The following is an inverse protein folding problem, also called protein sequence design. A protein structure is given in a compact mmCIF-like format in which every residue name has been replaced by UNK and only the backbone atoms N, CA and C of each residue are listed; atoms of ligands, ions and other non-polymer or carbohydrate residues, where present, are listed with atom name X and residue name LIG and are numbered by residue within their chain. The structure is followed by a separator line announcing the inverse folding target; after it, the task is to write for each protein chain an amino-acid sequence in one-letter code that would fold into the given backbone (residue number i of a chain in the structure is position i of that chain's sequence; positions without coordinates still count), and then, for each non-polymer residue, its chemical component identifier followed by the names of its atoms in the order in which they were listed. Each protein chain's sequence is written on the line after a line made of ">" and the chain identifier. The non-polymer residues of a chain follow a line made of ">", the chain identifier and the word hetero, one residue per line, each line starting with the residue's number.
data_IF_235173766350
#
_entry.id   IF_235173766350
#
_cell.length_a   1.000
_cell.length_b   1.000
_cell.length_c   1.000
_cell.angle_alpha   90.00
_cell.angle_beta   90.00
_cell.angle_gamma   90.00
#
_symmetry.space_group_name_H-M   'P 1'
#
loop_
_entity.id
_entity.type
_entity.pdbx_description
1 polymer ?
#
# COMPACT_ATOMS: atom_id res chain seq x y z
N UNK A 1 -8.32 29.54 6.79
CA UNK A 1 -8.06 28.45 6.91
C UNK A 1 -8.67 27.48 5.89
N UNK A 2 -8.25 26.94 4.97
CA UNK A 2 -8.84 25.81 3.92
C UNK A 2 -9.25 24.38 4.88
N UNK A 3 -10.66 24.03 4.23
CA UNK A 3 -11.36 22.85 4.40
C UNK A 3 -10.26 21.48 4.75
N UNK A 4 -10.36 20.61 5.65
CA UNK A 4 -9.10 19.45 5.77
C UNK A 4 -9.69 18.52 4.44
N UNK A 5 -10.93 18.45 4.26
CA UNK A 5 -12.13 17.78 2.73
C UNK A 5 -11.25 18.15 1.90
N UNK A 6 -10.99 19.68 1.84
CA UNK A 6 -10.13 20.40 0.60
C UNK A 6 -8.71 19.57 0.66
N UNK A 7 -8.14 19.93 1.37
CA UNK A 7 -6.32 19.54 1.48
C UNK A 7 -6.64 18.07 1.19
N UNK A 8 -7.28 17.36 1.93
CA UNK A 8 -7.25 15.69 1.26
C UNK A 8 -7.29 15.41 0.11
N UNK A 9 -8.35 16.08 -0.49
CA UNK A 9 -8.73 15.39 -1.61
C UNK A 9 -8.22 16.14 -2.97
N UNK A 10 -6.95 17.94 -2.74
CA UNK A 10 -6.05 18.18 -3.43
C UNK A 10 -4.91 17.25 -3.05
N UNK A 11 -4.24 16.70 -2.41
CA UNK A 11 -3.08 16.21 -1.70
C UNK A 11 -3.57 14.58 -2.55
N UNK A 12 -4.97 13.92 -3.17
CA UNK A 12 -4.51 12.61 -3.21
C UNK A 12 -4.71 13.15 -5.14
N UNK A 13 -5.30 14.57 -5.16
CA UNK A 13 -5.76 14.16 -7.34
C UNK A 13 -3.83 14.73 -7.11
N UNK A 14 -2.89 15.54 -6.47
CA UNK A 14 -1.69 16.12 -7.03
C UNK A 14 -0.96 14.63 -7.42
N UNK A 15 -0.96 13.70 -6.40
CA UNK A 15 -0.60 12.06 -6.35
C UNK A 15 -1.08 11.36 -8.18
N UNK A 16 -2.21 11.71 -8.39
CA UNK A 16 -3.33 11.14 -9.07
C UNK A 16 -2.34 11.54 -10.34
N UNK A 17 -2.45 12.78 -10.52
CA UNK A 17 -1.50 13.74 -11.10
C UNK A 17 -0.22 12.96 -12.10
N UNK A 18 0.66 13.06 -10.58
CA UNK A 18 2.01 12.08 -11.14
C UNK A 18 1.95 11.04 -11.14
N UNK A 19 1.16 10.65 -10.99
CA UNK A 19 1.14 8.48 -11.55
C UNK A 19 0.33 8.77 -13.15
N UNK A 20 0.34 9.81 -13.88
CA UNK A 20 -0.24 9.65 -15.42
C UNK A 20 0.58 8.61 -16.14
N UNK A 21 1.80 9.01 -16.91
CA UNK A 21 2.61 7.99 -17.28
C UNK A 21 2.56 6.34 -16.47
N UNK A 22 2.34 6.27 -15.35
CA UNK A 22 2.11 4.76 -14.48
C UNK A 22 3.61 4.71 -13.89
N UNK A 23 4.44 5.48 -13.96
CA UNK A 23 5.65 5.93 -13.23
C UNK A 23 5.73 6.90 -12.55
N UNK A 24 6.32 6.95 -10.90
CA UNK A 24 7.10 7.72 -10.17
C UNK A 24 8.14 7.60 -10.16
N UNK A 25 9.21 8.05 -10.30
CA UNK A 25 10.95 7.72 -9.73
C UNK A 25 11.20 8.46 -8.51
N UNK A 26 12.35 8.30 -8.48
CA UNK A 26 12.54 8.91 -6.81
C UNK A 26 12.50 10.00 -6.66
N UNK A 27 13.43 10.79 -7.66
CA UNK A 27 13.15 12.15 -8.10
C UNK A 27 11.56 12.82 -7.64
N UNK A 28 10.96 12.50 -8.62
CA UNK A 28 9.31 12.99 -8.82
C UNK A 28 8.71 12.48 -7.73
N UNK A 29 8.58 11.49 -6.47
CA UNK A 29 7.94 10.75 -5.69
C UNK A 29 8.77 11.79 -4.62
N UNK A 30 9.93 12.19 -4.34
CA UNK A 30 10.70 13.17 -3.50
C UNK A 30 9.84 14.94 -3.47
N UNK A 31 10.10 14.92 -4.97
CA UNK A 31 9.31 16.73 -4.94
C UNK A 31 8.18 16.25 -4.65
N UNK A 32 7.36 15.63 -5.07
CA UNK A 32 6.00 15.38 -4.69
C UNK A 32 5.62 15.42 -2.69
N UNK A 33 6.08 14.75 -2.36
CA UNK A 33 6.35 14.68 -0.96
C UNK A 33 7.16 15.88 -0.22
N UNK A 34 7.85 16.63 -0.56
CA UNK A 34 8.19 18.25 -0.88
C UNK A 34 6.78 19.21 -0.41
N UNK A 35 6.16 19.00 -1.80
CA UNK A 35 4.66 19.79 -1.71
C UNK A 35 3.49 19.06 -0.97
N UNK A 36 3.68 18.26 -0.73
CA UNK A 36 2.40 17.81 0.09
C UNK A 36 2.81 17.80 1.83
N UNK A 37 3.97 18.48 1.97
CA UNK A 37 4.56 18.70 3.19
C UNK A 37 3.98 20.48 3.09
N UNK A 38 3.99 21.17 2.73
CA UNK A 38 3.92 22.30 2.41
C UNK A 38 1.89 22.35 2.57
N UNK A 39 1.17 21.48 2.51
CA UNK A 39 -0.26 21.15 2.51
C UNK A 39 -0.08 21.67 4.26
N UNK A 40 -1.34 22.28 4.12
CA UNK A 40 -1.70 22.76 5.68
C UNK A 40 -2.62 21.40 6.61
N UNK A 41 -2.21 21.81 7.82
CA UNK A 41 -3.24 20.77 8.67
C UNK A 41 -3.37 18.93 7.99
N UNK A 42 -2.46 18.52 7.46
CA UNK A 42 -2.54 17.04 7.79
C UNK A 42 -1.76 15.74 8.83
N UNK A 43 -3.14 15.34 9.27
CA UNK A 43 -2.52 14.15 10.31
C UNK A 43 -2.03 13.32 9.74
N UNK A 44 -1.43 12.17 11.03
CA UNK A 44 -0.95 11.12 10.67
C UNK A 44 -1.61 9.81 9.75
N UNK A 45 -3.18 9.96 10.38
CA UNK A 45 -3.91 9.14 9.28
C UNK A 45 -4.03 9.60 7.77
N UNK A 46 -3.95 11.08 7.47
CA UNK A 46 -4.08 11.17 6.74
C UNK A 46 -3.11 10.93 5.90
N UNK A 47 -1.75 11.49 5.99
CA UNK A 47 -0.39 11.51 5.72
C UNK A 47 -0.40 9.38 5.66
N UNK A 48 -0.88 8.83 6.20
CA UNK A 48 -0.80 7.28 5.63
C UNK A 48 -1.34 6.75 4.63
N UNK A 49 -2.91 7.64 4.85
CA UNK A 49 -3.73 7.82 3.25
C UNK A 49 -2.97 8.12 2.10
N UNK A 50 -2.12 8.96 2.14
CA UNK A 50 -1.56 9.58 1.22
C UNK A 50 -0.36 8.69 0.91
N UNK A 51 0.27 7.79 1.58
CA UNK A 51 1.55 7.07 1.19
C UNK A 51 0.59 6.00 0.22
N UNK A 52 -0.74 5.31 1.07
CA UNK A 52 -1.39 3.93 0.38
C UNK A 52 -1.39 4.59 -1.68
N UNK A 53 -1.33 5.99 -1.88
CA UNK A 53 -1.51 6.79 -3.44
C UNK A 53 -0.01 6.97 -3.64
N UNK A 54 1.23 7.07 -3.14
CA UNK A 54 2.35 6.99 -3.69
C UNK A 54 3.07 5.71 -3.84
N UNK A 55 2.51 4.69 -2.72
CA UNK A 55 3.14 3.59 -3.41
C UNK A 55 2.50 2.47 -4.65
N UNK A 56 1.26 3.22 -5.36
CA UNK A 56 0.45 2.43 -6.60
C UNK A 56 0.19 3.33 -7.22
N UNK A 57 0.42 3.22 -8.87
CA UNK A 57 0.01 3.70 -9.43
C UNK A 57 -1.99 3.85 -9.39
N UNK A 58 -2.19 4.99 -9.77
CA UNK A 58 -3.70 5.88 -10.06
C UNK A 58 -4.23 5.83 -11.31
N UNK A 59 -5.37 4.76 -11.77
CA UNK A 59 -5.98 4.89 -12.50
C UNK A 59 -6.99 5.56 -13.50
N UNK A 60 -7.00 5.55 -14.57
CA UNK A 60 -7.38 6.60 -15.16
C UNK A 60 -9.34 6.67 -14.17
N UNK A 61 -9.83 5.77 -13.99
CA UNK A 61 -11.61 5.71 -13.15
C UNK A 61 -11.15 6.13 -11.59
N UNK A 62 -10.02 5.82 -10.99
CA UNK A 62 -9.77 6.23 -9.74
C UNK A 62 -9.74 7.65 -9.86
N UNK A 63 -8.53 8.46 -10.55
CA UNK A 63 -8.37 9.51 -10.63
C UNK A 63 -9.68 10.53 -11.13
N UNK A 64 -10.53 9.85 -12.20
CA UNK A 64 -11.44 10.30 -12.60
C UNK A 64 -12.82 10.80 -11.13
N UNK A 65 -12.74 9.78 -10.18
CA UNK A 65 -13.64 10.06 -8.86
C UNK A 65 -12.86 11.22 -8.30
N UNK A 66 -11.60 11.13 -8.12
CA UNK A 66 -10.80 11.91 -6.97
C UNK A 66 -10.89 13.36 -7.34
N UNK A 67 -10.80 13.38 -8.68
CA UNK A 67 -10.89 14.84 -9.68
C UNK A 67 -12.19 14.97 -9.25
N UNK A 68 -13.55 14.33 -9.32
CA UNK A 68 -14.70 15.03 -9.28
C UNK A 68 -15.22 15.18 -7.45
N UNK A 69 -14.27 14.55 -6.76
CA UNK A 69 -14.23 15.01 -5.28
C UNK A 69 -13.50 16.16 -4.81
N UNK A 70 -12.49 16.38 -5.53
CA UNK A 70 -12.14 17.65 -4.63
C UNK A 70 -12.76 19.06 -5.94
N UNK A 71 -13.66 18.55 -6.48
CA UNK A 71 -14.66 19.92 -7.57
C UNK A 71 -15.57 20.22 -6.81
N UNK A 72 -16.35 19.54 -6.09
CA UNK A 72 -17.21 18.88 -5.02
C UNK A 72 -16.64 20.03 -3.65
N UNK A 73 -15.23 19.70 -3.45
CA UNK A 73 -15.06 20.40 -2.13
C UNK A 73 -14.73 21.86 -2.05
N UNK A 74 -14.02 22.34 -3.52
CA UNK A 74 -14.07 23.66 -3.70
C UNK A 74 -15.50 23.95 -3.62
N UNK A 75 -15.12 25.35 -2.40
CA UNK A 75 -16.41 26.18 -2.05
C UNK A 75 -16.34 27.49 -2.60
N UNK A 76 -14.66 28.52 -2.51
CA UNK A 76 -14.44 29.89 -2.70
C UNK A 76 -13.49 29.58 -3.68
N UNK A 77 -13.57 30.98 -4.36
CA UNK A 77 -12.48 31.69 -5.27
C UNK A 77 -11.20 31.34 -4.41
N UNK A 78 -11.01 31.39 -3.16
CA UNK A 78 -10.03 31.59 -2.74
C UNK A 78 -9.35 29.94 -2.89
N UNK A 79 -10.21 29.15 -2.31
CA UNK A 79 -10.03 27.36 -2.62
C UNK A 79 -9.75 27.13 -4.21
N UNK A 80 -10.21 27.44 -5.24
CA UNK A 80 -10.11 27.54 -6.44
C UNK A 80 -8.66 27.97 -6.59
N UNK A 81 -7.91 28.79 -5.73
CA UNK A 81 -6.76 29.74 -6.27
C UNK A 81 -5.71 29.00 -5.98
N UNK A 82 -5.97 28.23 -4.34
CA UNK A 82 -4.83 27.22 -3.43
C UNK A 82 -4.91 26.05 -4.81
N UNK A 83 -6.18 25.47 -4.95
CA UNK A 83 -5.79 24.41 -6.28
C UNK A 83 -4.93 24.59 -7.15
N UNK A 84 -5.38 25.75 -8.20
CA UNK A 84 -4.70 25.85 -9.47
C UNK A 84 -2.87 26.04 -8.86
N UNK A 85 -2.43 26.75 -7.94
CA UNK A 85 -1.21 27.54 -7.48
C UNK A 85 -0.66 25.64 -7.18
N UNK A 86 -1.27 25.09 -6.29
CA UNK A 86 -0.78 23.55 -6.02
C UNK A 86 -0.46 22.39 -6.98
N UNK A 87 -1.63 22.45 -8.04
CA UNK A 87 -1.38 22.05 -9.32
C UNK A 87 0.03 22.01 -10.18
N UNK A 88 0.03 23.38 -10.91
CA UNK A 88 0.91 24.27 -11.15
C UNK A 88 2.19 23.42 -10.39
N UNK A 89 2.33 23.72 -8.97
CA UNK A 89 3.59 23.31 -8.89
C UNK A 89 3.81 22.00 -8.88
N UNK A 90 3.05 21.18 -8.69
CA UNK A 90 3.19 19.63 -8.76
C UNK A 90 3.60 19.65 -10.90
N UNK A 91 3.50 20.39 -11.37
CA UNK A 91 3.99 20.65 -12.75
C UNK A 91 5.34 20.89 -13.07
N UNK A 92 6.03 21.80 -12.17
CA UNK A 92 6.94 22.42 -12.15
C UNK A 92 8.15 21.93 -10.96
N UNK A 93 7.79 20.57 -10.55
CA UNK A 93 8.15 20.11 -8.91
C UNK A 93 9.52 19.76 -9.65
N UNK A 94 9.63 18.78 -10.87
CA UNK A 94 10.60 18.04 -11.19
C UNK A 94 11.53 18.29 -12.49
N UNK A 95 10.98 19.58 -13.12
CA UNK A 95 11.41 20.27 -14.47
C UNK A 95 11.44 19.13 -15.38
N UNK A 96 10.55 18.71 -15.43
CA UNK A 96 9.78 17.65 -16.70
C UNK A 96 8.63 17.20 -16.53
N UNK A 97 7.67 17.79 -17.18
CA UNK A 97 6.40 17.45 -17.27
C UNK A 97 6.14 16.78 -19.06
N UNK A 98 5.68 15.54 -18.56
CA UNK A 98 5.30 15.09 -20.10
C UNK A 98 4.24 15.30 -20.35
N UNK A 99 4.16 14.99 -21.71
CA UNK A 99 3.09 15.70 -22.33
C UNK A 99 1.68 15.21 -22.27
N UNK A 100 1.26 14.10 -21.61
CA UNK A 100 0.20 13.39 -21.25
C UNK A 100 0.13 13.77 -19.68
N UNK A 101 1.05 14.12 -18.83
CA UNK A 101 0.47 15.04 -17.49
C UNK A 101 0.12 16.40 -17.70
N UNK A 102 1.03 17.31 -18.79
CA UNK A 102 0.63 18.33 -18.85
C UNK A 102 -0.94 18.54 -19.74
N UNK A 103 -1.30 17.38 -19.95
CA UNK A 103 -2.59 17.60 -21.31
C UNK A 103 -3.66 17.33 -19.99
N UNK A 104 -3.68 16.36 -18.81
CA UNK A 104 -4.17 15.86 -17.78
C UNK A 104 -4.47 17.08 -16.64
N UNK A 105 -3.33 17.87 -16.73
CA UNK A 105 -3.24 19.18 -15.75
C UNK A 105 -3.71 20.12 -16.57
N UNK A 106 -4.20 20.50 -17.83
CA UNK A 106 -4.47 21.43 -18.64
C UNK A 106 -6.38 20.82 -18.08
N UNK A 107 -6.95 19.51 -19.11
CA UNK A 107 -8.23 19.10 -18.47
C UNK A 107 -8.45 19.52 -16.82
N UNK A 108 -7.82 19.18 -15.83
CA UNK A 108 -8.13 19.40 -14.55
C UNK A 108 -8.57 20.98 -14.61
N UNK A 109 -7.15 22.03 -14.66
CA UNK A 109 -7.86 22.80 -14.69
C UNK A 109 -8.73 24.00 -15.14
N UNK A 110 -9.00 23.17 -16.85
CA UNK A 110 -10.04 23.46 -17.28
C UNK A 110 -11.28 23.32 -16.81
N UNK A 111 -11.56 21.91 -16.23
CA UNK A 111 -13.18 21.48 -15.52
C UNK A 111 -12.47 22.32 -14.47
N UNK A 112 -11.95 22.56 -13.44
CA UNK A 112 -11.76 23.12 -12.14
C UNK A 112 -12.36 25.15 -12.11
N UNK A 113 -11.98 25.49 -13.91
CA UNK A 113 -12.16 26.75 -14.42
C UNK A 113 -13.93 26.84 -14.41
N UNK A 114 -14.64 25.74 -14.82
CA UNK A 114 -16.13 25.40 -14.81
C UNK A 114 -16.88 25.64 -13.81
N UNK A 115 -16.08 24.95 -12.44
CA UNK A 115 -16.67 25.37 -11.46
C UNK A 115 -17.24 26.55 -10.60
N UNK A 116 -18.70 26.84 -10.71
CA UNK A 116 -19.62 27.64 -10.28
C UNK A 116 -19.15 28.23 -8.47
N UNK A 117 -18.10 29.04 -8.14
CA UNK A 117 -18.06 29.26 -6.92
C UNK A 117 -18.99 30.35 -6.06
N UNK A 118 -20.46 31.01 -7.19
CA UNK A 118 -20.94 32.24 -6.73
C UNK A 118 -22.53 31.38 -6.35
N UNK A 119 -23.48 31.96 -5.33
CA UNK A 119 -24.61 31.37 -4.98
C UNK A 119 -25.70 30.39 -5.78
N UNK A 120 -25.06 31.29 -7.29
CA UNK A 120 -26.18 30.74 -8.67
C UNK A 120 -25.70 29.54 -9.21
N UNK A 121 -24.39 29.33 -9.38
CA UNK A 121 -23.30 28.14 -9.19
C UNK A 121 -24.15 26.78 -8.67
N UNK A 122 -24.16 27.20 -7.55
CA UNK A 122 -24.75 26.00 -6.90
C UNK A 122 -26.37 25.14 -7.06
N UNK A 123 -27.21 26.22 -7.85
CA UNK A 123 -28.32 25.70 -8.54
C UNK A 123 -28.22 25.23 -9.77
N UNK A 124 -27.50 25.88 -10.55
CA UNK A 124 -27.35 25.27 -12.05
C UNK A 124 -26.89 23.65 -12.32
N UNK A 125 -26.31 22.90 -11.53
CA UNK A 125 -26.26 21.80 -11.48
C UNK A 125 -27.30 20.60 -11.55
N UNK A 126 -28.46 20.99 -11.71
CA UNK A 126 -29.78 20.09 -11.75
C UNK A 126 -29.77 19.65 -13.70
N UNK A 127 -28.95 19.60 -14.29
CA UNK A 127 -29.19 17.93 -15.76
C UNK A 127 -28.87 17.03 -15.48
N UNK A 128 -30.11 16.35 -15.04
CA UNK A 128 -29.90 14.59 -14.66
C UNK A 128 -30.21 14.01 -15.24
N UNK A 129 -29.97 14.15 -16.89
CA UNK A 129 -30.02 12.80 -18.02
C UNK A 129 -28.77 12.17 -18.75
N UNK A 130 -27.38 13.28 -18.57
CA UNK A 130 -26.38 12.66 -19.01
C UNK A 130 -25.41 12.40 -17.42
N UNK A 131 -25.46 12.99 -16.48
CA UNK A 131 -25.05 13.13 -15.24
C UNK A 131 -24.92 11.25 -14.13
N UNK A 132 -25.83 11.31 -15.03
CA UNK A 132 -26.64 9.61 -13.97
C UNK A 132 -25.61 8.82 -14.19
N UNK A 133 -25.27 8.65 -15.31
CA UNK A 133 -24.58 7.37 -16.23
C UNK A 133 -22.90 7.50 -15.60
N UNK A 134 -22.44 9.06 -15.58
CA UNK A 134 -21.26 9.31 -14.74
C UNK A 134 -21.34 9.22 -13.44
N UNK A 135 -22.44 9.78 -12.68
CA UNK A 135 -22.44 9.21 -11.08
C UNK A 135 -22.67 7.75 -10.96
N UNK A 136 -23.04 6.50 -12.12
CA UNK A 136 -23.22 5.31 -11.56
C UNK A 136 -21.78 4.85 -11.64
N UNK A 137 -20.82 5.16 -12.87
CA UNK A 137 -19.24 4.84 -13.27
C UNK A 137 -18.24 5.26 -11.84
N UNK A 138 -18.56 6.74 -11.60
CA UNK A 138 -17.81 7.27 -10.34
C UNK A 138 -18.28 6.53 -9.24
N UNK A 139 -19.19 6.05 -8.87
CA UNK A 139 -19.79 5.55 -7.35
C UNK A 139 -19.31 3.39 -7.50
N UNK A 140 -18.75 3.39 -8.76
CA UNK A 140 -17.96 2.39 -9.05
C UNK A 140 -16.61 1.99 -9.37
N UNK A 141 -15.84 3.71 -9.71
CA UNK A 141 -15.05 3.79 -9.52
C UNK A 141 -13.80 3.01 -8.43
N UNK A 142 -12.82 2.20 -8.64
CA UNK A 142 -11.78 1.89 -7.52
C UNK A 142 -12.01 3.13 -6.12
N UNK A 143 -11.71 2.20 -5.16
CA UNK A 143 -11.13 3.24 -4.11
C UNK A 143 -10.31 2.39 -3.30
N UNK A 144 -9.28 2.57 -3.28
CA UNK A 144 -8.00 2.09 -2.29
C UNK A 144 -8.35 1.94 -0.88
N UNK A 145 -9.04 3.12 -0.76
CA UNK A 145 -9.15 3.51 0.89
C UNK A 145 -10.06 2.69 1.64
N UNK A 146 -10.69 1.57 0.61
CA UNK A 146 -12.01 0.75 1.30
C UNK A 146 -10.86 -0.66 2.19
N UNK A 147 -9.76 -0.13 1.67
CA UNK A 147 -8.57 -1.20 2.72
C UNK A 147 -7.33 -0.79 3.08
N UNK A 148 -7.58 0.31 3.95
CA UNK A 148 -6.84 1.24 4.72
C UNK A 148 -6.38 0.42 6.00
N UNK A 149 -7.84 -0.48 6.22
CA UNK A 149 -6.98 -1.32 7.54
C UNK A 149 -5.99 -2.24 7.11
N UNK A 150 -6.03 -2.87 5.95
CA UNK A 150 -5.28 -3.89 5.53
C UNK A 150 -4.15 -3.65 5.44
N UNK A 151 -3.93 -2.39 4.61
CA UNK A 151 -2.82 -1.50 4.44
C UNK A 151 -1.87 -1.25 5.95
N UNK A 152 -2.79 -1.09 6.74
CA UNK A 152 -1.66 -0.93 8.13
C UNK A 152 -1.60 -2.40 8.62
N UNK A 153 -2.33 -3.24 8.92
CA UNK A 153 -2.44 -4.16 9.84
C UNK A 153 -1.74 -5.79 9.14
N UNK A 154 -1.62 -5.21 7.59
CA UNK A 154 -1.47 -6.44 6.92
C UNK A 154 -0.52 -5.89 5.60
N UNK A 155 0.26 -5.89 5.49
CA UNK A 155 0.59 -5.04 3.90
C UNK A 155 0.35 -5.79 3.07
N UNK A 156 1.54 -7.17 3.55
CA UNK A 156 1.81 -7.75 2.37
C UNK A 156 0.15 -8.98 1.72
N UNK A 157 -1.13 -8.77 2.75
CA UNK A 157 -2.20 -9.07 2.30
C UNK A 157 -2.62 -7.83 1.39
N UNK A 158 -2.92 -6.25 1.82
CA UNK A 158 -3.29 -5.83 0.92
C UNK A 158 -2.15 -5.57 -0.60
N UNK A 159 -1.42 -5.81 -0.51
CA UNK A 159 -0.03 -6.04 -2.22
C UNK A 159 -0.50 -7.16 -2.67
N UNK A 160 -0.86 -8.39 -1.89
CA UNK A 160 -1.33 -9.67 -2.70
C UNK A 160 -2.94 -9.68 -3.00
N UNK A 161 -3.51 -8.39 -2.45
CA UNK A 161 -5.27 -8.29 -2.36
C UNK A 161 -5.08 -7.72 -3.94
N UNK A 162 -4.23 -6.29 -3.75
CA UNK A 162 -4.26 -5.45 -4.89
C UNK A 162 -4.16 -6.03 -6.23
N UNK A 163 -2.85 -6.83 -6.48
CA UNK A 163 -2.19 -7.59 -7.42
C UNK A 163 -3.03 -8.76 -8.23
N UNK A 164 -4.07 -9.46 -6.83
CA UNK A 164 -5.05 -10.39 -7.02
C UNK A 164 -6.37 -9.31 -8.26
N UNK A 165 -7.08 -8.49 -7.95
CA UNK A 165 -7.94 -7.66 -8.38
C UNK A 165 -7.27 -6.47 -9.54
N UNK A 166 -5.93 -6.35 -9.89
CA UNK A 166 -5.67 -6.33 -11.62
C UNK A 166 -5.84 -7.52 -12.23
N UNK A 167 -6.11 -8.04 -11.72
CA UNK A 167 -6.07 -9.83 -12.42
C UNK A 167 -4.53 -10.58 -12.70
N UNK A 168 -3.57 -9.84 -11.73
CA UNK A 168 -2.32 -11.11 -12.13
C UNK A 168 -2.52 -12.21 -11.81
N UNK A 169 -3.28 -12.39 -10.62
CA UNK A 169 -3.13 -13.70 -10.63
C UNK A 169 -4.24 -14.41 -9.36
N UNK A 170 -5.05 -15.28 -9.60
CA UNK A 170 -6.29 -16.02 -9.07
C UNK A 170 -6.03 -17.23 -7.65
N UNK A 171 -5.92 -16.11 -6.92
CA UNK A 171 -5.66 -17.14 -5.66
C UNK A 171 -7.27 -17.83 -5.70
N UNK A 172 -7.80 -19.23 -5.48
CA UNK A 172 -9.02 -19.78 -5.23
C UNK A 172 -8.88 -20.15 -3.50
N UNK A 173 -8.53 -19.16 -2.24
CA UNK A 173 -8.18 -19.57 -1.40
C UNK A 173 -9.45 -19.01 -0.49
N UNK A 174 -9.56 -19.44 0.84
CA UNK A 174 -10.34 -18.39 1.93
C UNK A 174 -9.49 -17.03 1.99
N UNK A 175 -10.83 -16.20 2.25
CA UNK A 175 -10.00 -14.81 2.43
C UNK A 175 -8.95 -14.74 3.88
N UNK A 176 -9.77 -15.82 4.96
CA UNK A 176 -9.35 -15.96 6.29
C UNK A 176 -7.93 -16.36 6.08
N UNK A 177 -7.43 -17.50 5.11
CA UNK A 177 -6.52 -18.20 5.03
C UNK A 177 -5.37 -17.83 4.39
N UNK A 178 -5.97 -16.78 3.37
CA UNK A 178 -4.46 -15.69 2.74
C UNK A 178 -4.59 -14.68 3.86
N UNK A 179 -5.34 -14.09 4.85
CA UNK A 179 -4.74 -13.37 6.14
C UNK A 179 -3.84 -13.75 6.75
N UNK A 180 -3.99 -15.04 7.22
CA UNK A 180 -3.10 -15.46 7.86
C UNK A 180 -1.37 -15.97 6.92
N UNK A 181 -1.69 -16.53 5.22
CA UNK A 181 -0.68 -16.81 4.91
C UNK A 181 0.38 -15.77 4.76
N UNK A 182 -0.36 -13.93 4.35
CA UNK A 182 0.21 -12.89 4.55
C UNK A 182 0.67 -12.09 5.48
N UNK A 183 0.48 -13.21 6.68
CA UNK A 183 0.98 -12.91 7.84
C UNK A 183 2.25 -13.33 8.09
N UNK A 184 2.20 -14.59 8.09
CA UNK A 184 3.40 -15.99 7.65
C UNK A 184 4.33 -14.92 6.73
N UNK A 185 4.11 -15.09 5.55
CA UNK A 185 5.13 -14.58 3.98
C UNK A 185 5.86 -13.16 4.74
N UNK A 186 5.10 -12.22 5.27
CA UNK A 186 5.74 -11.01 5.75
C UNK A 186 6.75 -11.10 7.27
N UNK A 187 6.52 -12.53 8.31
CA UNK A 187 7.62 -13.01 9.10
C UNK A 187 8.53 -13.18 8.07
N UNK A 188 8.45 -14.43 7.58
CA UNK A 188 9.56 -14.97 6.87
C UNK A 188 10.25 -13.96 6.40
N UNK A 189 10.13 -13.29 5.29
CA UNK A 189 10.56 -12.10 4.72
C UNK A 189 11.28 -11.52 5.90
N UNK A 190 10.60 -10.84 6.50
CA UNK A 190 11.63 -9.94 7.83
C UNK A 190 13.09 -11.16 8.24
N UNK A 191 12.48 -12.22 8.44
CA UNK A 191 14.17 -13.15 8.69
C UNK A 191 14.78 -13.23 7.43
N UNK A 192 14.25 -12.93 6.65
CA UNK A 192 15.25 -13.31 5.49
C UNK A 192 16.00 -11.90 5.09
N UNK A 193 15.28 -10.95 5.65
CA UNK A 193 15.88 -9.73 5.02
C UNK A 193 16.87 -8.99 6.53
N UNK A 194 16.49 -9.90 7.49
CA UNK A 194 17.53 -9.72 8.79
C UNK A 194 18.95 -9.17 8.87
N UNK A 195 19.60 -8.85 7.65
CA UNK A 195 21.00 -8.54 7.45
C UNK A 195 20.70 -7.41 6.35
N UNK A 196 19.55 -7.20 5.63
CA UNK A 196 19.91 -5.95 4.52
C UNK A 196 19.47 -6.99 3.08
N UNK A 197 19.94 -8.03 2.95
CA UNK A 197 19.54 -8.61 1.87
C UNK A 197 19.06 -9.85 1.72
N UNK A 198 17.82 -10.28 0.89
CA UNK A 198 17.50 -11.29 0.98
C UNK A 198 17.70 -12.36 -0.33
N UNK A 199 18.43 -13.43 -0.24
CA UNK A 199 18.82 -14.48 -0.74
C UNK A 199 17.80 -15.14 -1.62
N UNK A 200 17.81 -15.59 -2.92
CA UNK A 200 16.97 -16.53 -3.55
C UNK A 200 16.87 -17.74 -3.35
N UNK A 201 17.80 -18.52 -2.00
CA UNK A 201 17.45 -20.12 -1.54
C UNK A 201 16.85 -19.83 -0.47
N UNK A 202 16.70 -18.51 0.37
CA UNK A 202 15.68 -18.42 1.10
C UNK A 202 14.50 -18.11 0.49
N UNK A 203 14.40 -17.12 -0.42
CA UNK A 203 12.91 -17.30 -1.14
C UNK A 203 12.50 -18.46 -1.39
N UNK A 204 13.41 -19.49 -2.07
CA UNK A 204 12.88 -20.63 -2.05
C UNK A 204 12.28 -21.29 -1.25
N UNK A 205 13.05 -21.00 -0.27
CA UNK A 205 12.87 -21.95 1.11
C UNK A 205 11.08 -21.46 1.39
N UNK A 206 11.30 -20.11 1.44
CA UNK A 206 9.64 -19.74 2.08
C UNK A 206 8.25 -20.46 0.79
N UNK A 207 8.57 -20.19 0.27
CA UNK A 207 7.78 -20.86 -0.96
C UNK A 207 7.72 -22.41 -0.65
N UNK A 208 8.29 -23.62 -0.66
CA UNK A 208 8.18 -24.28 -0.28
C UNK A 208 7.55 -24.95 1.03
N UNK A 209 7.48 -23.78 1.95
CA UNK A 209 7.28 -24.03 3.01
C UNK A 209 5.49 -23.63 3.31
N UNK A 210 5.40 -22.88 2.06
CA UNK A 210 3.99 -22.05 1.95
C UNK A 210 3.12 -23.32 1.72
N UNK A 211 4.13 -23.77 0.46
CA UNK A 211 3.50 -25.18 -0.62
C UNK A 211 3.28 -26.07 0.86
N UNK A 212 4.27 -26.73 1.38
CA UNK A 212 3.86 -28.21 2.08
C UNK A 212 2.82 -27.60 3.13
N UNK A 213 2.92 -26.95 4.21
CA UNK A 213 2.04 -26.43 5.15
C UNK A 213 1.01 -25.94 4.65
N UNK A 214 0.70 -25.13 4.00
CA UNK A 214 -0.70 -24.68 3.63
C UNK A 214 -1.62 -25.12 2.19
N UNK A 215 -0.86 -26.00 1.73
CA UNK A 215 -1.47 -26.36 0.54
C UNK A 215 -1.86 -25.38 -0.43
N UNK A 216 -0.61 -24.67 -0.98
CA UNK A 216 -1.01 -23.64 -2.01
C UNK A 216 -0.28 -24.17 -3.53
N UNK A 217 -0.48 -23.82 -3.83
CA UNK A 217 0.22 -23.99 -5.54
C UNK A 217 1.58 -23.60 -5.66
N UNK A 218 2.53 -23.73 -6.34
CA UNK A 218 3.87 -23.25 -6.21
C UNK A 218 3.67 -21.78 -6.72
N UNK A 219 2.87 -21.46 -7.76
CA UNK A 219 2.54 -20.25 -8.35
C UNK A 219 2.28 -19.36 -7.35
N UNK A 220 1.30 -19.98 -6.73
CA UNK A 220 0.65 -19.00 -5.60
C UNK A 220 1.43 -18.93 -3.88
N UNK A 221 2.31 -19.75 -3.74
CA UNK A 221 3.41 -19.56 -3.10
C UNK A 221 4.12 -18.41 -3.37
N UNK A 222 5.02 -18.65 -4.73
CA UNK A 222 5.98 -17.58 -4.83
C UNK A 222 5.57 -16.56 -5.13
N UNK A 223 3.93 -16.14 -5.64
CA UNK A 223 3.69 -14.94 -5.65
C UNK A 223 3.93 -14.34 -4.35
N UNK A 224 2.99 -14.80 -2.92
CA UNK A 224 2.93 -14.40 -1.83
C UNK A 224 4.47 -14.09 -1.12
N UNK A 225 5.33 -14.95 -1.66
CA UNK A 225 6.61 -14.24 -1.62
C UNK A 225 7.16 -13.38 -1.87
N UNK A 226 6.97 -13.07 -3.13
CA UNK A 226 7.62 -12.07 -4.06
C UNK A 226 6.67 -10.84 -3.38
N UNK A 227 5.93 -10.51 -2.86
CA UNK A 227 5.11 -9.68 -2.64
C UNK A 227 5.24 -9.23 -0.78
N UNK A 228 5.30 -10.16 -0.49
CA UNK A 228 6.06 -10.50 0.86
C UNK A 228 7.56 -9.61 1.33
N UNK A 229 8.13 -10.16 0.38
CA UNK A 229 9.40 -9.07 0.11
C UNK A 229 9.54 -8.37 -0.65
N UNK A 230 8.73 -7.63 -1.59
CA UNK A 230 8.61 -6.40 -1.90
C UNK A 230 7.93 -4.93 -0.49
N UNK A 231 7.44 -5.73 0.03
CA UNK A 231 6.51 -5.06 0.94
C UNK A 231 7.54 -4.83 2.43
N UNK A 232 8.58 -5.60 2.49
CA UNK A 232 9.86 -5.10 3.67
C UNK A 232 10.23 -4.25 3.10
N UNK A 233 9.86 -3.32 3.89
CA UNK A 233 10.53 -1.94 4.24
C UNK A 233 10.57 -1.62 5.69
N UNK A 234 11.70 -0.51 5.91
CA UNK A 234 12.00 -0.14 6.92
C UNK A 234 10.14 0.79 7.70
N UNK A 235 9.39 0.78 6.94
CA UNK A 235 7.78 1.31 7.32
C UNK A 235 6.72 0.04 7.65
N UNK A 236 6.95 -1.29 7.60
CA UNK A 236 6.60 -2.21 7.57
C UNK A 236 6.15 -2.17 9.33
N UNK A 237 5.33 -2.35 10.07
CA UNK A 237 5.06 -2.43 11.18
C UNK A 237 5.13 -3.78 11.79
N UNK A 238 6.15 -4.33 12.07
CA UNK A 238 6.40 -6.13 12.46
C UNK A 238 5.82 -6.55 13.99
N UNK A 239 5.89 -5.56 14.74
CA UNK A 239 5.17 -5.92 15.93
C UNK A 239 3.53 -6.08 15.92
N UNK A 240 3.27 -5.38 15.09
CA UNK A 240 1.74 -5.59 14.57
C UNK A 240 1.49 -6.56 14.36
N UNK A 241 2.29 -6.94 13.07
CA UNK A 241 2.24 -8.16 11.97
C UNK A 241 2.52 -9.28 12.76
N UNK A 242 2.92 -9.41 14.17
CA UNK A 242 3.82 -10.09 14.40
C UNK A 242 2.37 -10.70 15.64
N UNK A 243 1.77 -9.27 15.97
CA UNK A 243 0.53 -9.77 16.98
C UNK A 243 -0.57 -9.91 16.61
N UNK A 244 -0.74 -9.88 15.51
CA UNK A 244 -2.26 -10.36 14.50
C UNK A 244 -1.57 -11.39 14.04
N UNK A 245 -0.56 -12.47 14.22
CA UNK A 245 -0.06 -13.36 13.60
C UNK A 245 -0.31 -14.31 15.11
N UNK A 246 -0.05 -13.96 16.06
CA UNK A 246 0.02 -14.59 17.45
C UNK A 246 -1.99 -14.66 17.63
N UNK A 247 -2.52 -13.23 17.20
CA UNK A 247 -4.07 -13.71 17.45
C UNK A 247 -4.98 -14.95 16.45
N UNK A 248 -4.19 -15.26 15.31
CA UNK A 248 -4.76 -15.89 14.86
C UNK A 248 -4.24 -17.55 14.41
N UNK A 249 -2.99 -17.77 15.61
CA UNK A 249 -2.22 -19.02 15.87
C UNK A 249 -2.56 -19.65 16.92
N UNK A 250 -2.58 -20.93 17.17
CA UNK A 250 -2.21 -21.65 18.49
C UNK A 250 -0.99 -21.65 18.59
N UNK A 251 -0.56 -22.36 20.81
CA UNK A 251 0.75 -22.23 20.53
C UNK A 251 1.75 -23.43 19.67
N UNK A 252 1.39 -24.49 19.68
CA UNK A 252 1.63 -25.22 18.81
C UNK A 252 1.83 -24.68 17.59
N UNK A 253 1.37 -23.99 17.04
CA UNK A 253 1.38 -23.46 15.57
C UNK A 253 2.43 -22.63 15.33
N UNK A 254 2.55 -21.84 16.31
CA UNK A 254 3.66 -20.80 16.51
C UNK A 254 5.49 -21.89 16.85
N UNK A 255 4.90 -22.52 17.25
CA UNK A 255 6.03 -23.52 17.49
C UNK A 255 6.93 -24.35 16.73
N UNK A 256 5.79 -24.83 15.92
CA UNK A 256 6.11 -25.42 14.48
C UNK A 256 6.58 -23.99 13.09
N UNK A 257 6.03 -22.97 13.42
CA UNK A 257 6.41 -21.79 12.50
C UNK A 257 7.67 -21.62 13.03
N UNK A 258 8.24 -21.28 14.25
CA UNK A 258 9.48 -21.21 14.89
C UNK A 258 10.89 -21.76 13.76
N UNK A 259 10.01 -22.85 14.15
CA UNK A 259 11.06 -24.26 13.08
C UNK A 259 11.50 -23.95 12.16
N UNK A 260 10.18 -23.70 11.14
CA UNK A 260 9.99 -23.08 9.60
C UNK A 260 10.80 -21.75 9.57
N UNK A 261 11.12 -20.67 10.39
CA UNK A 261 12.24 -19.58 10.67
C UNK A 261 13.68 -20.46 10.46
N UNK A 262 13.77 -20.90 11.39
CA UNK A 262 15.12 -21.69 11.26
C UNK A 262 15.66 -22.40 9.79
N UNK A 263 14.60 -22.94 9.69
CA UNK A 263 15.18 -23.69 8.11
C UNK A 263 15.01 -22.84 7.26
N UNK A 264 14.30 -21.78 6.86
CA UNK A 264 14.70 -20.62 6.05
C UNK A 264 15.74 -19.79 6.14
N UNK A 265 16.38 -19.72 7.41
CA UNK A 265 17.63 -18.85 7.72
C UNK A 265 18.93 -19.97 7.21
N UNK A 266 18.68 -21.05 7.53
CA UNK A 266 19.82 -22.08 7.27
C UNK A 266 19.65 -22.65 5.57
N UNK A 267 18.98 -21.55 4.61
CA UNK A 267 18.64 -22.75 3.64
C UNK A 267 19.92 -22.42 2.59
N UNK A 268 20.27 -21.57 3.06
CA UNK A 268 21.86 -21.33 2.00
C UNK A 268 23.20 -21.68 2.70
N UNK A 269 22.80 -22.56 3.89
CA UNK A 269 24.17 -23.37 4.40
C UNK A 269 24.91 -22.64 5.62
N UNK A 270 24.20 -21.56 5.95
CA UNK A 270 24.60 -20.64 7.07
C UNK A 270 23.71 -19.51 7.65
N UNK A 271 23.55 -20.22 8.72
CA UNK A 271 22.48 -19.35 9.94
C UNK A 271 23.31 -18.00 10.18
N UNK A 272 22.81 -16.92 9.41
CA UNK A 272 23.83 -15.66 10.64
C UNK A 272 22.79 -15.09 11.80
N UNK A 273 24.05 -14.45 12.61
CA UNK A 273 23.41 -14.45 13.60
C UNK A 273 22.48 -12.93 13.96
N UNK A 274 22.40 -12.10 12.72
CA UNK A 274 20.74 -10.74 13.25
C UNK A 274 20.06 -11.86 12.94
N UNK A 275 19.88 -12.70 11.84
CA UNK A 275 18.76 -13.40 11.56
C UNK A 275 17.91 -14.43 12.90
N UNK A 276 19.43 -15.09 13.77
CA UNK A 276 18.96 -15.71 14.77
C UNK A 276 18.22 -14.71 15.73
N UNK A 277 18.53 -13.62 15.57
CA UNK A 277 18.24 -12.19 17.02
C UNK A 277 16.55 -11.78 15.96
N UNK A 278 16.55 -11.86 14.81
CA UNK A 278 15.36 -11.89 14.73
C UNK A 278 14.06 -12.77 14.98
N UNK A 279 14.65 -13.69 14.36
CA UNK A 279 13.75 -14.74 15.02
C UNK A 279 13.81 -15.07 16.19
N UNK A 280 14.47 -14.71 17.46
CA UNK A 280 14.28 -14.63 19.09
C UNK A 280 13.14 -13.24 19.22
N UNK A 281 13.19 -12.17 18.45
CA UNK A 281 12.47 -11.14 18.75
C UNK A 281 11.14 -11.84 18.30
N UNK A 282 10.87 -12.29 17.25
CA UNK A 282 9.48 -12.65 17.17
C UNK A 282 9.00 -14.26 17.87
N UNK A 283 10.07 -15.06 18.19
CA UNK A 283 9.77 -15.91 19.38
C UNK A 283 8.95 -15.27 20.71
N UNK A 284 9.65 -14.07 21.10
CA UNK A 284 9.30 -13.41 22.50
C UNK A 284 7.63 -12.91 21.83
N UNK A 285 7.71 -11.91 20.74
CA UNK A 285 6.54 -11.61 20.21
C UNK A 285 5.16 -12.71 20.22
N UNK A 286 5.58 -13.57 20.09
CA UNK A 286 4.88 -15.05 19.65
C UNK A 286 4.60 -15.95 21.07
N UNK A 287 5.45 -14.96 22.20
CA UNK A 287 4.85 -15.71 23.62
C UNK A 287 5.41 -16.94 23.66
N UNK A 288 6.28 -17.04 22.84
CA UNK A 288 7.18 -18.99 23.26
C UNK A 288 8.42 -18.84 23.99
N UNK A 289 8.38 -20.15 24.55
CA UNK A 289 9.48 -19.98 25.58
C UNK A 289 10.98 -20.01 25.18
N UNK A 290 11.85 -20.30 25.93
CA UNK A 290 13.09 -19.90 25.24
C UNK A 290 13.67 -21.29 25.42
N UNK A 291 13.27 -22.31 25.90
CA UNK A 291 13.14 -23.88 25.17
C UNK A 291 12.56 -24.25 24.06
N UNK A 292 11.38 -23.46 23.18
CA UNK A 292 10.70 -23.38 21.98
C UNK A 292 11.87 -22.99 21.43
N UNK A 293 12.46 -21.91 21.27
CA UNK A 293 13.76 -21.34 20.41
C UNK A 293 14.69 -22.35 20.22
N UNK A 294 15.70 -22.95 21.24
CA UNK A 294 16.56 -23.92 20.94
C UNK A 294 15.97 -25.14 20.68
N UNK A 295 14.73 -25.65 21.12
CA UNK A 295 14.10 -26.80 19.92
C UNK A 295 14.56 -26.43 18.47
N UNK A 296 13.87 -25.09 18.21
CA UNK A 296 13.80 -24.72 16.63
C UNK A 296 14.91 -24.54 16.51
N UNK A 297 16.19 -24.36 17.03
CA UNK A 297 17.14 -23.81 16.50
C UNK A 297 17.98 -24.95 16.37
N UNK A 298 17.85 -26.37 17.14
CA UNK A 298 18.49 -27.00 17.29
C UNK A 298 18.35 -28.39 15.76
N UNK A 299 16.57 -27.81 15.16
CA UNK A 299 16.43 -28.92 14.24
C UNK A 299 17.16 -28.33 12.84
N UNK A 300 17.69 -27.76 12.91
CA UNK A 300 18.41 -26.79 11.71
C UNK A 300 20.21 -27.07 11.93
N UNK A 301 20.63 -27.62 12.92
CA UNK A 301 21.78 -27.31 13.47
C UNK A 301 22.57 -28.89 13.40
#
# INVERSE_FOLDING_TARGET
>A
MSDSNLIMSLARVMIAVAWVDGTLDTNERNALKDLLFRLPDLSGQEWTTLEMYLEAPVGSAERERLIAELQANIRTNEDKALVHRALSEVAAADGVVSADEQQVLDEISNALDAVGTGLLGRLGGLMKSSVSRRNTALDNAPNREKHFEDYITNKVYYGVQRQVEEGRNAMPITEDKLRLLCLAGGLMARVAHADGHVDPTECEAMAKHLVNHWNLSETDARFVVDVAVEEISADLDYYRLTRDFFAATTREQRQAYLTILFQIAAADGVVDHTEVEEIRSISTSLKLEHADFIHAKLSVS
#
